data_IF_872588431228
#
_entry.id   IF_872588431228
#
_cell.length_a   1.000
_cell.length_b   1.000
_cell.length_c   1.000
_cell.angle_alpha   90.00
_cell.angle_beta   90.00
_cell.angle_gamma   90.00
#
_symmetry.space_group_name_H-M   'P 1'
#
loop_
_entity.id
_entity.type
_entity.pdbx_description
1 polymer ?
#
# COMPACT_ATOMS: atom_id res chain seq x y z
N UNK A 1 -7.79 22.00 10.40
CA UNK A 1 -6.66 21.33 9.15
C UNK A 1 -5.74 20.27 9.46
N UNK A 2 -5.38 19.88 10.71
CA UNK A 2 -4.82 18.50 11.51
C UNK A 2 -5.91 17.38 10.54
N UNK A 3 -6.81 17.49 11.56
CA UNK A 3 -7.58 16.21 10.98
C UNK A 3 -8.16 15.92 9.25
N UNK A 4 -7.34 17.11 8.70
CA UNK A 4 -7.72 16.91 7.19
C UNK A 4 -6.56 16.02 6.56
N UNK A 5 -5.33 16.40 7.07
CA UNK A 5 -4.44 16.09 6.60
C UNK A 5 -3.93 14.32 6.83
N UNK A 6 -4.95 13.59 8.22
CA UNK A 6 -4.59 12.95 8.66
C UNK A 6 -5.48 11.60 7.53
N UNK A 7 -6.71 12.73 7.79
CA UNK A 7 -7.60 11.61 6.39
C UNK A 7 -6.91 11.68 5.27
N UNK A 8 -6.22 12.17 4.96
CA UNK A 8 -5.70 12.23 3.23
C UNK A 8 -4.82 11.26 3.77
N UNK A 9 -3.83 11.23 4.29
CA UNK A 9 -2.80 10.07 4.33
C UNK A 9 -3.15 8.89 4.53
N UNK A 10 -4.27 8.49 5.49
CA UNK A 10 -4.93 7.81 5.92
C UNK A 10 -5.60 6.96 4.32
N UNK A 11 -6.29 8.16 3.46
CA UNK A 11 -6.85 7.67 2.15
C UNK A 11 -5.83 7.23 0.96
N UNK A 12 -4.86 7.72 1.24
CA UNK A 12 -3.73 7.51 0.02
C UNK A 12 -2.94 6.40 0.43
N UNK A 13 -2.65 6.13 1.84
CA UNK A 13 -1.72 4.80 1.91
C UNK A 13 -2.82 3.72 1.83
N UNK A 14 -4.42 3.74 2.74
CA UNK A 14 -4.99 2.93 2.26
C UNK A 14 -5.94 2.46 0.76
N UNK A 15 -5.50 3.48 0.17
CA UNK A 15 -6.46 3.67 -1.34
C UNK A 15 -5.33 2.69 -2.08
N UNK A 16 -3.93 2.92 -1.64
CA UNK A 16 -2.39 2.69 -2.36
C UNK A 16 -2.62 0.94 -1.97
N UNK A 17 -2.95 0.52 -1.14
CA UNK A 17 -2.70 -1.32 -0.71
C UNK A 17 -4.28 -1.58 -1.20
N UNK A 18 -5.51 -1.34 -1.18
CA UNK A 18 -6.64 -1.21 -1.76
C UNK A 18 -6.79 -2.12 -2.66
N UNK A 19 -6.25 -1.01 -3.56
CA UNK A 19 -6.39 -0.44 -5.36
C UNK A 19 -5.25 -1.51 -5.51
N UNK A 20 -3.89 -2.03 -5.24
CA UNK A 20 -3.12 -3.26 -4.84
C UNK A 20 -4.11 -4.36 -4.77
N UNK A 21 -4.49 -4.54 -3.97
CA UNK A 21 -5.07 -5.75 -3.71
C UNK A 21 -6.22 -6.25 -5.17
N UNK A 22 -6.77 -5.18 -5.75
CA UNK A 22 -7.20 -5.56 -6.91
C UNK A 22 -6.49 -5.47 -8.25
N UNK A 23 -5.54 -4.88 -8.34
CA UNK A 23 -4.47 -5.14 -9.29
C UNK A 23 -3.50 -6.19 -9.48
N UNK A 24 -3.40 -6.47 -8.00
CA UNK A 24 -2.21 -7.42 -7.78
C UNK A 24 -0.74 -6.85 -8.15
N UNK A 25 -0.50 -5.72 -8.07
CA UNK A 25 0.76 -4.82 -8.41
C UNK A 25 0.64 -3.56 -8.17
N UNK A 26 1.59 -3.25 -7.00
CA UNK A 26 1.87 -1.81 -6.83
C UNK A 26 2.20 -0.77 -7.56
N UNK A 27 2.82 -1.20 -8.50
CA UNK A 27 3.49 -0.05 -10.03
C UNK A 27 2.32 0.05 -10.69
N UNK A 28 1.14 -0.11 -10.29
CA UNK A 28 0.09 -0.35 -11.48
C UNK A 28 -0.82 0.65 -10.47
N UNK A 29 -0.62 0.60 -8.86
CA UNK A 29 -1.85 0.95 -8.02
C UNK A 29 -1.20 2.78 -8.27
N UNK A 30 0.23 2.70 -7.88
CA UNK A 30 0.37 3.78 -7.32
C UNK A 30 0.70 4.84 -7.99
N UNK A 31 1.24 5.19 -9.45
CA UNK A 31 0.40 5.95 -10.08
C UNK A 31 -0.60 6.74 -10.21
N UNK A 32 -1.95 6.01 -9.78
CA UNK A 32 -3.37 6.01 -10.60
C UNK A 32 -3.69 6.90 -8.69
N UNK A 33 -2.78 6.09 -7.50
CA UNK A 33 -3.19 6.90 -6.44
C UNK A 33 -2.64 8.60 -6.13
N UNK A 34 -1.47 8.26 -6.61
CA UNK A 34 -0.84 9.54 -6.64
C UNK A 34 -1.03 10.16 -7.61
N UNK A 35 -1.58 10.09 -8.50
CA UNK A 35 -2.47 11.59 -9.90
C UNK A 35 -3.85 11.96 -8.76
N UNK A 36 -4.28 11.04 -8.09
CA UNK A 36 -5.80 10.89 -7.70
C UNK A 36 -5.48 12.15 -6.42
N UNK A 37 -4.86 11.44 -5.68
CA UNK A 37 -4.32 11.82 -3.88
C UNK A 37 -3.16 12.42 -3.72
N UNK A 38 -2.26 11.57 -4.08
CA UNK A 38 -0.93 12.04 -3.66
C UNK A 38 -0.51 12.94 -4.16
N UNK A 39 -0.79 13.46 -5.18
CA UNK A 39 0.14 14.88 -6.08
C UNK A 39 -0.61 16.08 -5.38
N UNK A 40 -2.34 16.40 -5.63
CA UNK A 40 -3.01 17.20 -5.72
C UNK A 40 -3.58 17.36 -4.13
N UNK A 41 -3.51 16.50 -3.52
CA UNK A 41 -3.79 16.13 -2.10
C UNK A 41 -2.32 16.88 -1.35
N UNK A 42 -1.47 15.69 -0.37
CA UNK A 42 -0.95 15.59 -0.07
C UNK A 42 0.34 16.54 -0.45
N UNK A 43 0.97 16.75 -1.94
CA UNK A 43 2.03 17.49 -2.36
C UNK A 43 1.45 19.08 -2.49
N UNK A 44 0.51 19.11 -3.04
CA UNK A 44 0.07 20.37 -3.67
C UNK A 44 -0.62 21.33 -2.07
N UNK A 45 -2.04 20.44 -2.03
CA UNK A 45 -2.72 21.19 -0.95
C UNK A 45 -1.99 21.44 0.72
N UNK A 46 -1.26 20.29 0.92
CA UNK A 46 -0.41 20.64 2.19
C UNK A 46 1.24 20.59 2.00
N UNK A 47 1.77 20.86 1.29
CA UNK A 47 2.84 21.13 0.89
C UNK A 47 3.46 19.93 1.20
N UNK A 48 3.12 18.92 1.71
CA UNK A 48 4.32 17.20 2.25
C UNK A 48 5.63 17.11 1.30
N UNK A 49 6.67 16.72 1.57
CA UNK A 49 8.05 16.46 1.14
C UNK A 49 7.64 15.44 -0.16
N UNK A 50 7.47 15.67 -1.44
CA UNK A 50 6.83 14.73 -2.57
C UNK A 50 8.10 12.84 -2.82
N UNK A 51 8.92 13.52 -1.81
CA UNK A 51 9.86 12.14 -2.30
C UNK A 51 9.42 11.17 -0.67
N UNK A 52 9.01 11.64 0.30
CA UNK A 52 8.89 10.75 1.50
C UNK A 52 7.11 10.31 1.02
N UNK A 53 6.60 11.03 0.37
CA UNK A 53 5.12 11.03 0.38
C UNK A 53 4.82 9.31 -0.63
N UNK A 54 6.20 9.65 -1.61
CA UNK A 54 6.06 8.80 -2.90
C UNK A 54 6.91 7.54 -2.47
N UNK A 55 7.64 7.67 -1.62
CA UNK A 55 8.52 6.41 -1.05
C UNK A 55 7.35 5.33 -0.45
N UNK A 56 6.59 6.47 0.98
CA UNK A 56 5.89 5.90 1.80
C UNK A 56 4.76 5.12 1.14
N UNK A 57 4.09 5.75 -0.01
CA UNK A 57 2.86 5.57 -1.14
C UNK A 57 3.31 4.05 -1.51
N UNK A 58 4.30 3.58 -2.30
CA UNK A 58 4.81 2.39 -3.17
C UNK A 58 4.68 1.54 -1.61
N UNK A 59 5.57 1.65 -0.82
CA UNK A 59 5.44 1.01 0.44
C UNK A 59 3.92 0.38 0.61
N UNK A 60 3.64 1.29 1.07
CA UNK A 60 1.93 1.02 1.65
C UNK A 60 1.03 0.08 0.09
N UNK A 61 1.81 0.19 -1.41
CA UNK A 61 0.79 -0.23 -1.85
C UNK A 61 1.50 -2.07 -2.13
N UNK A 62 3.14 -1.75 -1.68
CA UNK A 62 3.43 -3.43 -1.42
C UNK A 62 2.78 -4.50 -0.10
N UNK A 63 2.00 -3.76 0.57
CA UNK A 63 1.41 -4.09 1.80
C UNK A 63 -0.17 -4.68 1.14
N UNK A 64 -0.50 -4.10 -0.18
CA UNK A 64 -1.90 -5.22 -0.95
C UNK A 64 -1.17 -5.77 -1.69
N UNK A 65 -0.40 -6.09 -2.01
CA UNK A 65 0.40 -6.95 -3.30
C UNK A 65 0.31 -8.34 -2.10
N UNK A 66 0.58 -8.45 -1.59
CA UNK A 66 0.88 -9.42 -0.11
C UNK A 66 -0.57 -10.07 0.15
N UNK A 67 -1.57 -8.85 0.16
CA UNK A 67 -3.21 -9.67 0.60
C UNK A 67 -3.89 -10.44 -0.68
N UNK A 68 -3.26 -9.91 -2.21
CA UNK A 68 -4.25 -10.94 -3.08
C UNK A 68 -3.41 -12.06 -3.81
N UNK A 69 -4.52 -12.57 -4.17
CA UNK A 69 -3.66 -13.60 -5.57
C UNK A 69 -4.01 -13.42 -6.33
N UNK A 70 -4.29 -11.88 -6.70
CA UNK A 70 -3.52 -11.81 -7.94
C UNK A 70 -2.10 -11.17 -8.64
N UNK A 71 -1.40 -11.65 -7.28
CA UNK A 71 0.06 -11.34 -7.43
C UNK A 71 0.57 -13.01 -7.26
N UNK A 72 0.16 -13.43 -8.31
CA UNK A 72 0.54 -14.49 -8.43
C UNK A 72 1.95 -14.66 -8.31
N UNK A 73 2.59 -14.46 -9.25
CA UNK A 73 4.15 -14.57 -8.90
C UNK A 73 4.83 -14.81 -7.54
N UNK A 74 3.62 -13.98 -6.37
CA UNK A 74 4.54 -13.65 -5.08
C UNK A 74 3.78 -14.89 -4.28
N UNK A 75 2.81 -14.94 -4.67
CA UNK A 75 1.79 -15.70 -3.55
C UNK A 75 1.19 -17.03 -4.13
N UNK A 76 0.56 -17.10 -5.31
CA UNK A 76 0.29 -18.18 -6.02
C UNK A 76 1.07 -19.24 -6.32
N UNK A 77 1.67 -18.80 -7.20
CA UNK A 77 3.44 -19.17 -7.72
C UNK A 77 4.33 -20.49 -6.81
N UNK A 78 4.63 -19.58 -6.07
CA UNK A 78 4.80 -20.55 -4.84
C UNK A 78 4.62 -21.50 -4.36
N UNK A 79 3.30 -21.50 -3.84
CA UNK A 79 2.73 -22.18 -3.14
C UNK A 79 2.22 -23.39 -3.80
N UNK A 80 2.14 -23.49 -5.11
CA UNK A 80 1.55 -24.51 -6.13
C UNK A 80 2.92 -25.31 -6.57
N UNK A 81 4.25 -24.32 -6.35
CA UNK A 81 5.19 -25.35 -6.74
C UNK A 81 5.55 -25.78 -5.76
N UNK A 82 5.48 -25.52 -4.34
CA UNK A 82 6.08 -26.15 -2.94
C UNK A 82 4.60 -26.96 -2.54
N UNK A 83 3.79 -27.46 -3.76
CA UNK A 83 2.67 -28.50 -3.11
C UNK A 83 1.77 -27.91 -2.02
N UNK A 84 2.35 -26.74 -1.59
CA UNK A 84 1.27 -26.81 -0.33
C UNK A 84 -0.61 -26.73 -0.35
N UNK A 85 -0.62 -27.37 0.80
CA UNK A 85 -1.98 -28.41 0.74
C UNK A 85 -3.22 -26.67 0.99
N UNK A 86 -2.72 -25.87 0.98
CA UNK A 86 -3.34 -24.42 1.05
C UNK A 86 -2.84 -23.31 0.27
N UNK A 87 -3.11 -23.22 -0.99
CA UNK A 87 -2.76 -22.55 -1.92
C UNK A 87 -2.78 -20.66 -1.27
N UNK A 88 -3.24 -20.51 -0.50
CA UNK A 88 -3.84 -19.02 0.19
C UNK A 88 -2.94 -19.40 1.03
N UNK A 89 -2.18 -19.92 1.29
CA UNK A 89 -1.43 -20.46 2.77
C UNK A 89 -0.18 -19.01 3.22
N UNK A 90 0.16 -18.18 2.20
CA UNK A 90 0.97 -17.79 2.20
C UNK A 90 0.05 -15.85 2.42
N UNK A 91 -0.59 -15.92 1.71
CA UNK A 91 -1.36 -14.91 1.97
C UNK A 91 -2.18 -14.70 3.11
N UNK A 92 -2.90 -15.83 4.06
CA UNK A 92 -3.23 -15.96 5.26
C UNK A 92 -2.05 -15.86 6.40
N UNK A 93 -0.76 -15.87 6.36
CA UNK A 93 0.13 -15.78 7.03
C UNK A 93 0.77 -14.17 6.71
N UNK A 94 0.47 -13.80 5.76
CA UNK A 94 1.20 -12.59 5.42
C UNK A 94 0.34 -11.12 5.95
N UNK A 95 -1.35 -11.08 5.57
CA UNK A 95 -2.18 -10.41 5.75
C UNK A 95 -1.89 -9.48 7.66
N UNK A 96 -1.40 -10.47 9.03
CA UNK A 96 -0.75 -9.79 10.26
C UNK A 96 -0.40 -9.18 10.06
N UNK A 97 1.08 -9.13 9.05
CA UNK A 97 2.14 -8.51 8.75
C UNK A 97 2.24 -7.36 7.71
N UNK A 98 1.15 -7.31 7.06
CA UNK A 98 0.66 -6.56 6.07
C UNK A 98 -0.10 -5.29 6.59
N UNK A 99 -1.00 -5.75 7.70
CA UNK A 99 -2.01 -4.69 8.10
C UNK A 99 -1.00 -3.61 9.72
N UNK A 100 -0.26 -4.84 10.00
CA UNK A 100 0.69 -4.09 10.89
C UNK A 100 1.56 -3.18 10.27
N UNK A 101 2.44 -3.39 9.34
CA UNK A 101 3.10 -2.14 8.44
C UNK A 101 2.90 -1.43 7.64
N UNK A 102 1.45 -1.58 6.96
CA UNK A 102 0.54 -0.35 6.44
C UNK A 102 0.12 0.91 7.59
N UNK A 103 -0.33 0.17 8.91
CA UNK A 103 -0.23 0.84 9.90
C UNK A 103 1.16 1.86 10.50
N UNK A 104 2.27 1.09 10.56
CA UNK A 104 3.48 1.48 10.74
C UNK A 104 3.93 2.74 9.75
N UNK A 105 3.93 2.43 8.31
CA UNK A 105 4.17 2.79 7.25
C UNK A 105 3.17 4.13 7.43
N UNK A 106 1.66 4.57 7.52
CA UNK A 106 0.57 5.19 7.38
C UNK A 106 1.41 6.69 8.77
N UNK A 107 2.06 6.02 9.95
CA UNK A 107 2.14 6.80 10.90
C UNK A 107 3.92 7.83 10.74
N UNK A 108 4.60 6.55 9.70
CA UNK A 108 5.96 7.53 8.96
C UNK A 108 5.86 8.36 8.17
N UNK A 109 4.57 8.11 7.03
CA UNK A 109 4.57 9.21 6.19
C UNK A 109 3.63 10.56 7.21
N UNK A 110 2.94 10.06 8.00
CA UNK A 110 2.45 11.86 9.18
C UNK A 110 3.90 12.28 9.19
N UNK A 111 4.90 11.56 10.34
CA UNK A 111 5.67 11.85 10.87
C UNK A 111 6.61 12.48 9.97
N UNK A 112 7.05 11.98 8.46
CA UNK A 112 8.26 12.61 8.03
C UNK A 112 8.07 13.14 6.68
N UNK A 113 6.72 12.83 6.10
CA UNK A 113 7.14 13.60 5.27
C UNK A 113 6.05 15.70 5.36
N UNK A 114 5.34 15.77 6.91
CA UNK A 114 4.93 16.43 7.04
C UNK A 114 5.01 17.35 8.45
#
# INVERSE_FOLDING_TARGET
>A
MQEALLWSVIAYCSGNALFTVVMGNAFAAFPIMTAAIGWPVLVENFNGNPAAIFAFGMMAGFCGTLCTPMAANINIVPAALLQMKNKYGPIIAQIPTAIIMLVAITIMMRVFAF
#
